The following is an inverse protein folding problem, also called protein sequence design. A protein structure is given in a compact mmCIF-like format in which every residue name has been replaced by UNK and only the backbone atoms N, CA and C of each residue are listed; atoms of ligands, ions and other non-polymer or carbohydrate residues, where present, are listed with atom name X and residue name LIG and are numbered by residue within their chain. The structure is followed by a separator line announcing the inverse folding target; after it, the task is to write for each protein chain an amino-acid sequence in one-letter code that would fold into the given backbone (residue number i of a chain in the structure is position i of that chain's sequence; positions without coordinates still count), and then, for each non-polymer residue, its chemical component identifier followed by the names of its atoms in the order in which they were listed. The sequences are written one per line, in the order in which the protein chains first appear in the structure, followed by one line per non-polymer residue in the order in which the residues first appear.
data_IF_724312610065
#
_entry.id   IF_724312610065
#
_cell.length_a   1.000
_cell.length_b   1.000
_cell.length_c   1.000
_cell.angle_alpha   90.00
_cell.angle_beta   90.00
_cell.angle_gamma   90.00
#
_symmetry.space_group_name_H-M   'P 1'
#
loop_
_entity.id
_entity.type
_entity.pdbx_description
1 polymer ?
#
# COMPACT_ATOMS: atom_id res chain seq x y z
N UNK A 1 1.48 19.83 -20.40
CA UNK A 1 2.97 20.44 -19.70
C UNK A 1 4.13 18.47 -18.79
N UNK A 2 4.48 18.16 -19.38
CA UNK A 2 5.08 16.80 -18.98
C UNK A 2 5.03 16.86 -17.58
N UNK A 3 4.86 15.76 -16.91
CA UNK A 3 4.86 15.40 -15.83
C UNK A 3 6.23 14.83 -15.57
N UNK A 4 6.76 15.95 -14.68
CA UNK A 4 8.17 15.32 -14.47
C UNK A 4 8.44 14.11 -13.13
N UNK A 5 9.03 13.40 -12.52
CA UNK A 5 9.21 12.65 -11.71
C UNK A 5 9.16 13.54 -10.28
N UNK A 6 10.31 14.87 -10.58
CA UNK A 6 10.87 15.27 -9.15
C UNK A 6 9.31 16.40 -9.12
N UNK A 7 8.32 16.73 -9.75
CA UNK A 7 7.26 17.72 -9.68
C UNK A 7 6.36 16.99 -8.74
N UNK A 8 6.08 15.54 -9.46
CA UNK A 8 5.37 14.60 -8.77
C UNK A 8 4.92 14.14 -7.37
N UNK A 9 6.50 14.28 -6.79
CA UNK A 9 7.37 13.62 -5.57
C UNK A 9 7.07 15.29 -4.80
N UNK A 10 7.72 16.17 -5.60
CA UNK A 10 7.60 17.44 -4.32
C UNK A 10 5.71 17.91 -4.40
N UNK A 11 5.07 17.37 -4.74
CA UNK A 11 3.07 17.99 -4.75
C UNK A 11 2.87 16.90 -3.81
N UNK A 12 3.06 15.35 -3.96
CA UNK A 12 2.79 14.89 -2.86
C UNK A 12 3.40 14.89 -2.00
N UNK A 13 4.84 15.45 -1.46
CA UNK A 13 5.29 15.55 -0.25
C UNK A 13 4.81 16.86 0.22
N UNK A 14 4.44 18.05 -0.64
CA UNK A 14 3.70 19.14 0.06
C UNK A 14 2.57 18.62 0.46
N UNK A 15 1.62 18.37 0.15
CA UNK A 15 0.66 17.70 0.07
C UNK A 15 0.65 17.06 1.83
N UNK A 16 1.59 16.02 1.76
CA UNK A 16 2.02 15.12 3.18
C UNK A 16 2.30 15.78 3.93
N UNK A 17 2.92 16.76 3.93
CA UNK A 17 3.95 17.81 4.72
C UNK A 17 3.20 18.50 5.54
N UNK A 18 2.09 19.28 4.33
CA UNK A 18 0.79 20.23 4.84
C UNK A 18 0.15 19.68 6.11
N UNK A 19 -0.56 18.51 5.68
CA UNK A 19 -1.57 17.36 6.27
C UNK A 19 -0.82 16.60 7.27
N UNK A 20 0.45 16.59 7.77
CA UNK A 20 1.50 15.65 8.55
C UNK A 20 0.92 15.21 9.75
N UNK A 21 0.36 16.33 10.60
CA UNK A 21 -0.40 15.38 11.61
C UNK A 21 -1.43 15.00 11.50
N UNK A 22 -2.20 15.35 10.93
CA UNK A 22 -3.61 14.23 10.32
C UNK A 22 -3.78 13.44 9.67
N UNK A 23 -2.33 12.99 8.93
CA UNK A 23 -2.13 11.83 8.38
C UNK A 23 -1.52 10.98 9.72
N UNK A 24 -0.23 11.26 10.35
CA UNK A 24 -0.40 10.43 11.29
C UNK A 24 -1.29 10.04 12.54
N UNK A 25 -2.05 10.48 12.45
CA UNK A 25 -3.29 10.40 13.85
C UNK A 25 -4.06 9.58 12.79
N UNK A 26 -4.45 9.55 11.53
CA UNK A 26 -5.37 8.69 11.21
C UNK A 26 -4.42 7.34 10.54
N UNK A 27 -3.05 7.43 10.52
CA UNK A 27 -2.57 6.44 8.98
C UNK A 27 -1.66 5.52 10.84
N UNK A 28 -1.28 5.73 11.65
CA UNK A 28 -1.01 5.03 13.03
C UNK A 28 -2.40 4.34 13.19
N UNK A 29 -3.19 4.60 13.59
CA UNK A 29 -4.52 3.46 14.28
C UNK A 29 -4.83 2.45 12.98
N UNK A 30 -4.75 3.51 11.53
CA UNK A 30 -5.31 1.82 10.41
C UNK A 30 -4.81 1.36 9.86
N UNK A 31 -3.25 2.04 9.69
CA UNK A 31 -2.09 1.24 8.41
C UNK A 31 -1.27 0.66 9.78
N UNK A 32 -0.20 1.70 10.54
CA UNK A 32 0.67 1.12 11.18
C UNK A 32 0.72 -0.08 12.01
N UNK A 33 -0.31 0.32 13.24
CA UNK A 33 -0.94 -0.50 14.55
C UNK A 33 -1.72 -2.10 13.81
N UNK A 34 -2.52 -2.09 12.87
CA UNK A 34 -3.05 -3.52 12.67
C UNK A 34 -1.69 -4.47 11.86
N UNK A 35 -1.13 -3.86 11.09
CA UNK A 35 0.57 -3.95 10.36
C UNK A 35 1.38 -4.55 11.19
N UNK A 36 1.78 -3.77 12.50
CA UNK A 36 2.96 -4.22 13.80
C UNK A 36 1.88 -5.41 14.50
N UNK A 37 0.55 -5.28 14.80
CA UNK A 37 0.18 -5.94 15.23
C UNK A 37 0.15 -7.80 14.94
N UNK A 38 -0.38 -7.44 13.50
CA UNK A 38 0.34 -8.80 13.25
C UNK A 38 1.32 -9.37 12.99
N UNK A 39 2.50 -8.60 12.84
CA UNK A 39 3.91 -9.10 12.68
C UNK A 39 4.18 -9.22 14.19
N UNK A 40 3.64 -9.13 15.41
CA UNK A 40 4.01 -9.43 16.51
C UNK A 40 3.08 -10.98 16.92
N UNK A 41 1.69 -11.03 16.35
CA UNK A 41 0.90 -12.01 17.06
C UNK A 41 1.05 -13.37 16.45
N UNK A 42 1.46 -13.00 15.26
CA UNK A 42 1.18 -13.94 13.87
C UNK A 42 2.66 -14.34 13.59
N UNK A 43 3.37 -15.79 13.73
CA UNK A 43 4.39 -16.40 13.41
C UNK A 43 4.67 -16.21 11.93
N UNK A 44 5.80 -15.58 11.74
CA UNK A 44 6.50 -15.25 10.57
C UNK A 44 6.13 -16.24 9.15
N UNK A 45 6.00 -16.29 7.68
CA UNK A 45 5.67 -17.35 7.06
C UNK A 45 6.84 -18.35 6.99
N UNK A 46 7.21 -19.23 6.86
CA UNK A 46 8.04 -20.26 6.50
C UNK A 46 8.97 -19.65 5.67
N UNK A 47 10.15 -19.59 5.86
CA UNK A 47 11.40 -19.22 4.78
C UNK A 47 11.96 -19.92 3.47
N UNK A 48 12.07 -19.42 2.48
CA UNK A 48 12.32 -20.11 1.27
C UNK A 48 13.61 -21.13 1.75
N UNK A 49 13.47 -22.70 1.52
CA UNK A 49 14.65 -23.56 1.46
C UNK A 49 15.37 -23.20 0.39
N UNK A 50 16.60 -23.24 1.36
CA UNK A 50 17.89 -23.06 0.81
C UNK A 50 18.54 -23.53 -0.64
N UNK A 51 18.21 -24.93 -0.20
CA UNK A 51 18.32 -25.74 -1.61
C UNK A 51 16.96 -25.70 -2.20
N UNK A 52 16.91 -24.34 -3.20
CA UNK A 52 15.68 -24.22 -3.90
C UNK A 52 15.45 -25.45 -5.09
N UNK A 53 16.20 -26.24 -5.60
CA UNK A 53 16.69 -27.07 -6.43
C UNK A 53 16.38 -28.19 -6.04
N UNK A 54 15.88 -28.40 -4.79
CA UNK A 54 15.27 -29.77 -4.42
C UNK A 54 13.99 -29.86 -4.65
N UNK A 55 13.28 -31.15 -5.03
CA UNK A 55 11.56 -31.34 -5.06
C UNK A 55 11.06 -31.42 -4.22
N UNK A 56 11.67 -32.00 -3.59
CA UNK A 56 11.21 -32.44 -1.89
C UNK A 56 10.97 -31.61 -1.12
N UNK A 57 12.77 -30.71 -1.08
CA UNK A 57 12.30 -29.70 -0.04
C UNK A 57 11.00 -28.33 -0.53
N UNK A 58 11.11 -27.97 -1.67
CA UNK A 58 9.96 -27.19 -2.10
C UNK A 58 8.49 -28.32 -1.98
N UNK A 59 8.06 -29.23 -2.04
CA UNK A 59 7.13 -29.70 -1.56
C UNK A 59 6.52 -29.52 0.12
N UNK A 60 7.99 -30.01 0.25
CA UNK A 60 7.23 -29.20 2.07
C UNK A 60 7.37 -28.40 2.44
N UNK A 61 8.03 -27.42 1.95
CA UNK A 61 8.03 -25.71 2.03
C UNK A 61 6.10 -25.33 1.36
N UNK A 62 5.63 -25.56 -0.03
CA UNK A 62 4.77 -25.35 0.17
C UNK A 62 3.48 -26.17 0.84
N UNK A 63 3.58 -26.98 1.28
CA UNK A 63 2.97 -27.58 2.03
C UNK A 63 2.84 -26.74 3.66
N UNK A 64 4.04 -26.59 3.96
CA UNK A 64 4.32 -25.74 5.52
C UNK A 64 3.80 -23.86 5.28
N UNK A 65 3.52 -23.67 4.37
CA UNK A 65 3.01 -22.33 3.48
C UNK A 65 1.39 -22.53 3.48
N UNK A 66 1.31 -23.28 3.12
CA UNK A 66 -0.32 -23.88 3.12
C UNK A 66 -0.93 -24.08 3.98
N UNK A 67 -0.60 -24.46 4.97
CA UNK A 67 -0.73 -24.98 6.43
C UNK A 67 -0.98 -23.56 7.32
N UNK A 68 0.41 -22.71 7.14
CA UNK A 68 0.40 -21.50 7.99
C UNK A 68 -0.47 -20.27 7.02
N UNK A 69 -0.98 -20.23 6.37
CA UNK A 69 -2.14 -19.59 5.18
C UNK A 69 -3.10 -19.50 6.18
N UNK A 70 -3.93 -20.91 5.95
CA UNK A 70 -4.83 -21.61 6.43
C UNK A 70 -5.21 -21.49 7.62
N UNK A 71 -4.14 -21.20 8.78
CA UNK A 71 -3.81 -20.90 10.25
C UNK A 71 -4.14 -19.12 10.11
N UNK A 72 -3.82 -18.38 8.91
CA UNK A 72 -3.27 -17.12 9.88
C UNK A 72 -4.10 -16.64 8.41
N UNK A 73 -4.56 -16.69 7.58
CA UNK A 73 -5.57 -15.89 6.87
C UNK A 73 -6.43 -14.83 7.17
N UNK A 74 -6.90 -14.98 8.01
CA UNK A 74 -7.80 -14.73 8.64
C UNK A 74 -7.50 -12.93 9.22
N UNK A 75 -5.95 -13.45 9.88
CA UNK A 75 -5.96 -12.52 10.50
C UNK A 75 -4.86 -10.95 9.87
N UNK A 76 -4.56 -11.43 8.30
CA UNK A 76 -3.92 -10.73 7.04
C UNK A 76 -5.63 -10.19 6.72
N UNK A 77 -6.50 -11.01 6.27
CA UNK A 77 -7.62 -10.46 5.30
C UNK A 77 -8.35 -9.27 6.52
N UNK A 78 -7.89 -9.28 7.71
CA UNK A 78 -8.79 -8.41 8.80
C UNK A 78 -7.79 -6.70 8.58
N UNK A 79 -6.06 -7.19 8.93
CA UNK A 79 -5.73 -6.10 8.38
C UNK A 79 -5.92 -5.51 7.28
N UNK A 80 -5.87 -6.03 6.07
CA UNK A 80 -6.21 -5.69 5.08
C UNK A 80 -7.35 -4.39 4.60
N UNK A 81 -8.63 -5.16 5.61
CA UNK A 81 -9.62 -4.46 5.63
C UNK A 81 -9.75 -3.17 6.31
N UNK A 82 -8.80 -3.17 7.35
CA UNK A 82 -8.77 -2.22 8.12
C UNK A 82 -8.00 -0.99 7.62
N UNK A 83 -7.00 -1.55 6.74
CA UNK A 83 -6.14 -1.00 6.16
C UNK A 83 -6.55 0.20 5.22
N UNK A 84 -7.56 -0.96 4.34
CA UNK A 84 -8.66 -0.36 3.44
C UNK A 84 -9.54 0.95 3.74
N UNK A 85 -10.39 0.77 4.74
CA UNK A 85 -10.81 1.55 5.69
C UNK A 85 -10.26 2.82 5.79
N UNK A 86 -8.96 2.60 6.82
CA UNK A 86 -7.97 4.10 6.92
C UNK A 86 -7.57 4.92 5.49
N UNK A 87 -7.40 4.18 4.53
CA UNK A 87 -6.80 4.82 3.55
C UNK A 87 -8.16 5.26 2.67
N UNK A 88 -9.11 4.86 2.56
CA UNK A 88 -10.25 5.34 2.29
C UNK A 88 -10.47 6.93 3.09
N UNK A 89 -10.56 6.51 4.85
CA UNK A 89 -10.69 7.87 5.30
C UNK A 89 -9.40 8.70 5.33
N UNK A 90 -8.47 8.54 4.72
CA UNK A 90 -7.57 9.46 4.53
C UNK A 90 -7.60 10.43 3.05
N UNK A 91 -8.08 9.52 2.20
CA UNK A 91 -8.02 10.06 1.07
C UNK A 91 -9.27 10.97 0.96
N UNK A 92 -10.36 10.79 1.64
CA UNK A 92 -11.44 11.64 2.18
C UNK A 92 -11.11 13.19 2.32
N UNK A 93 -10.07 12.88 3.61
CA UNK A 93 -9.81 14.09 4.46
C UNK A 93 -8.85 14.72 3.59
N UNK A 94 -7.73 13.93 3.03
CA UNK A 94 -7.09 14.76 1.73
C UNK A 94 -7.37 15.44 0.33
N UNK A 95 -8.82 14.63 -0.14
CA UNK A 95 -8.88 15.31 -1.19
C UNK A 95 -10.32 15.98 -1.21
N UNK A 96 -11.25 15.49 -0.87
CA UNK A 96 -12.74 16.11 -0.44
C UNK A 96 -12.44 17.65 -0.45
N UNK A 97 -13.37 18.18 -1.30
CA UNK A 97 -13.62 19.69 -1.83
C UNK A 97 -14.17 20.24 -0.55
N UNK A 98 -14.79 20.08 0.27
CA UNK A 98 -16.07 20.42 1.14
C UNK A 98 -14.64 20.18 2.63
N UNK A 99 -13.88 19.40 2.41
CA UNK A 99 -13.05 19.06 3.37
C UNK A 99 -13.42 18.96 5.13
N UNK A 100 -13.99 17.57 5.04
CA UNK A 100 -14.49 17.08 6.06
C UNK A 100 -13.85 17.01 7.27
N UNK A 101 -14.44 16.80 8.54
CA UNK A 101 -13.79 16.64 9.60
C UNK A 101 -13.55 14.39 9.90
N UNK A 102 -12.51 14.53 10.82
CA UNK A 102 -12.01 13.31 10.62
C UNK A 102 -13.72 12.32 10.93
N UNK A 103 -14.29 12.68 11.71
CA UNK A 103 -15.48 12.27 12.03
C UNK A 103 -16.25 11.55 10.78
N UNK A 104 -16.49 12.44 10.06
CA UNK A 104 -17.49 12.69 8.75
C UNK A 104 -16.75 12.02 8.08
N UNK A 105 -15.51 11.91 7.91
CA UNK A 105 -14.78 11.37 6.57
C UNK A 105 -14.53 9.65 6.88
N UNK A 106 -14.53 9.48 8.56
CA UNK A 106 -14.73 7.93 8.83
C UNK A 106 -15.77 7.40 8.46
N UNK A 107 -17.30 8.04 8.71
CA UNK A 107 -18.66 7.28 8.73
C UNK A 107 -18.42 7.64 7.13
N UNK A 108 -18.62 8.60 6.29
CA UNK A 108 -18.20 8.41 5.16
C UNK A 108 -16.96 7.02 4.22
N UNK A 109 -16.03 6.55 4.94
CA UNK A 109 -15.07 5.52 4.66
C UNK A 109 -16.13 3.81 4.91
N UNK A 110 -17.42 4.47 6.02
CA UNK A 110 -17.37 2.79 6.30
C UNK A 110 -18.64 2.59 5.71
N UNK A 111 -19.56 3.49 5.53
CA UNK A 111 -20.77 3.86 4.14
C UNK A 111 -20.52 3.68 2.99
N UNK A 112 -19.22 3.79 2.59
CA UNK A 112 -18.98 3.30 1.06
C UNK A 112 -17.99 2.02 0.96
N UNK A 113 -18.02 1.88 2.51
CA UNK A 113 -16.77 0.47 2.27
C UNK A 113 -16.76 -0.42 0.89
N UNK A 114 -17.51 -0.71 0.71
CA UNK A 114 -17.62 -2.09 -0.40
C UNK A 114 -17.16 -1.32 -1.45
N UNK A 115 -17.56 -0.11 -1.75
CA UNK A 115 -17.00 0.34 -3.14
C UNK A 115 -15.27 0.63 -2.58
N UNK A 116 -14.95 1.16 -2.09
CA UNK A 116 -13.27 0.91 -1.70
C UNK A 116 -12.82 -0.22 -1.81
N UNK A 117 -13.33 -1.23 -0.91
CA UNK A 117 -13.12 -2.78 -1.07
C UNK A 117 -12.81 -3.27 -2.08
N UNK A 118 -13.95 -2.99 -3.19
CA UNK A 118 -13.81 -3.32 -4.89
C UNK A 118 -13.15 -2.78 -5.76
N UNK A 119 -12.75 -1.24 -5.22
CA UNK A 119 -11.91 -0.26 -5.94
C UNK A 119 -10.11 -1.12 -5.70
N UNK A 120 -10.02 -1.49 -4.45
CA UNK A 120 -9.09 -2.23 -4.45
C UNK A 120 -8.65 -3.47 -4.78
N UNK A 121 -10.01 -4.60 -4.43
CA UNK A 121 -9.45 -5.49 -5.32
C UNK A 121 -9.41 -5.42 -6.74
N UNK A 122 -10.14 -4.68 -7.42
CA UNK A 122 -9.50 -4.56 -9.03
C UNK A 122 -8.43 -4.34 -9.24
N UNK A 123 -7.81 -2.81 -8.08
CA UNK A 123 -6.29 -2.86 -8.82
C UNK A 123 -5.68 -3.85 -8.61
N UNK A 124 -5.63 -4.48 -7.29
CA UNK A 124 -4.58 -5.58 -6.59
C UNK A 124 -4.44 -6.30 -7.62
N UNK A 125 -5.57 -7.20 -8.63
CA UNK A 125 -5.51 -8.23 -9.87
C UNK A 125 -4.32 -7.81 -10.20
N UNK A 126 -4.60 -6.53 -11.60
CA UNK A 126 -3.72 -6.70 -12.02
C UNK A 126 -2.52 -6.00 -12.08
N UNK A 127 -1.93 -5.28 -10.47
CA UNK A 127 -0.70 -5.06 -9.97
C UNK A 127 -0.08 -6.43 -9.41
N UNK A 128 -1.08 -7.23 -8.95
CA UNK A 128 -0.32 -8.71 -8.37
C UNK A 128 -0.23 -9.54 -10.01
N UNK A 129 -0.93 -9.33 -10.69
CA UNK A 129 -0.20 -10.25 -12.35
C UNK A 129 0.97 -9.74 -12.88
N UNK A 130 0.79 -8.41 -12.94
CA UNK A 130 2.34 -7.86 -12.83
C UNK A 130 3.42 -7.94 -12.34
N UNK A 131 3.39 -7.92 -11.27
CA UNK A 131 4.29 -8.61 -10.09
C UNK A 131 5.19 -9.81 -10.23
N UNK A 132 3.62 -10.43 -10.65
CA UNK A 132 4.37 -12.31 -10.82
C UNK A 132 4.71 -12.50 -12.09
N UNK A 133 4.60 -11.48 -12.95
CA UNK A 133 5.44 -11.68 -14.49
C UNK A 133 6.98 -11.28 -14.50
N UNK A 134 7.03 -9.94 -13.76
CA UNK A 134 8.52 -9.13 -13.39
C UNK A 134 8.07 -8.21 -12.62
N UNK A 135 8.69 -7.50 -11.92
CA UNK A 135 8.62 -6.54 -10.75
C UNK A 135 8.13 -5.00 -11.74
N UNK A 136 9.29 -4.80 -12.88
CA UNK A 136 8.63 -3.66 -13.68
C UNK A 136 7.07 -3.51 -14.18
N UNK A 137 6.36 -4.57 -14.91
CA UNK A 137 4.80 -4.58 -15.16
C UNK A 137 4.19 -4.28 -14.19
N UNK A 138 4.16 -4.60 -12.85
CA UNK A 138 3.14 -4.32 -11.22
C UNK A 138 3.43 -2.64 -11.14
N UNK A 139 4.69 -2.61 -11.02
CA UNK A 139 4.93 -1.07 -11.32
C UNK A 139 4.27 -0.14 -12.15
N UNK A 140 4.17 -0.29 -13.07
CA UNK A 140 3.64 0.26 -14.52
C UNK A 140 2.05 -0.18 -14.28
N UNK A 141 1.24 -1.05 -13.85
CA UNK A 141 -0.04 -1.20 -13.49
C UNK A 141 -0.24 -0.18 -12.02
N UNK A 142 0.43 -0.27 -11.02
CA UNK A 142 0.53 0.45 -10.14
C UNK A 142 0.26 2.43 -10.60
N UNK A 143 1.16 2.34 -10.91
CA UNK A 143 1.41 3.71 -11.95
C UNK A 143 -0.15 4.08 -12.42
N UNK A 144 -0.47 2.80 -13.45
CA UNK A 144 -1.65 3.55 -14.02
C UNK A 144 -2.74 3.36 -13.37
N UNK A 145 -2.82 3.22 -12.54
CA UNK A 145 -4.19 2.62 -11.87
C UNK A 145 -4.08 3.41 -10.30
N UNK A 146 -2.82 4.48 -10.21
CA UNK A 146 -2.74 5.38 -8.82
C UNK A 146 -3.92 6.32 -8.68
N UNK A 147 -4.32 6.59 -9.53
CA UNK A 147 -5.82 7.90 -9.15
C UNK A 147 -7.08 7.38 -9.42
N UNK A 148 -7.12 6.08 -8.83
CA UNK A 148 -8.12 4.96 -8.70
C UNK A 148 -9.13 5.84 -7.63
N UNK A 149 -8.49 6.05 -6.02
CA UNK A 149 -9.08 6.00 -5.05
C UNK A 149 -9.46 7.87 -5.30
N UNK A 150 -8.41 8.43 -5.51
CA UNK A 150 -8.86 9.80 -5.34
C UNK A 150 -9.81 10.21 -6.82
N UNK A 151 -9.66 9.25 -7.43
CA UNK A 151 -11.49 9.14 -8.09
C UNK A 151 -12.43 9.05 -7.84
N UNK A 152 -12.16 8.19 -6.68
CA UNK A 152 -13.81 7.59 -6.55
C UNK A 152 -14.09 8.40 -5.19
N UNK A 153 -13.25 9.05 -4.82
CA UNK A 153 -13.73 10.21 -4.08
C UNK A 153 -14.42 11.24 -4.62
N UNK A 154 -13.78 12.18 -5.01
CA UNK A 154 -14.15 13.46 -5.92
C UNK A 154 -14.86 13.13 -6.75
N UNK A 155 -15.30 12.84 -7.92
CA UNK A 155 -16.27 12.02 -8.54
C UNK A 155 -17.48 11.07 -8.31
N UNK A 156 -17.62 11.22 -7.10
CA UNK A 156 -18.58 10.37 -6.24
C UNK A 156 -20.18 11.18 -6.79
N UNK A 157 -21.08 10.42 -7.07
CA UNK A 157 -20.84 8.89 -6.73
C UNK A 157 -20.69 8.42 -8.30
N UNK A 158 -19.58 7.69 -8.25
CA UNK A 158 -19.05 6.16 -9.70
C UNK A 158 -18.56 5.24 -8.56
N UNK A 159 -18.94 4.48 -9.36
CA UNK A 159 -18.82 2.45 -9.00
C UNK A 159 -16.81 2.49 -9.37
N UNK A 160 -16.68 1.65 -8.63
CA UNK A 160 -15.56 1.14 -8.80
C UNK A 160 -14.34 0.62 -10.11
N UNK A 161 -15.41 0.07 -10.69
CA UNK A 161 -14.69 0.04 -12.79
C UNK A 161 -14.49 0.93 -13.14
N UNK A 162 -15.50 2.32 -12.87
CA UNK A 162 -15.52 3.59 -13.65
C UNK A 162 -14.45 4.10 -12.95
N UNK A 163 -14.26 4.10 -11.67
CA UNK A 163 -13.22 4.71 -10.35
C UNK A 163 -11.52 4.34 -11.67
N UNK A 164 -11.53 2.77 -11.67
CA UNK A 164 -10.13 2.33 -12.34
C UNK A 164 -10.15 2.73 -13.60
N UNK A 165 -11.02 2.51 -14.79
CA UNK A 165 -11.26 3.13 -15.81
C UNK A 165 -11.03 4.96 -16.45
N UNK A 166 -11.36 5.62 -15.15
CA UNK A 166 -10.70 6.68 -15.12
C UNK A 166 -9.17 7.13 -15.03
N UNK A 167 -8.50 6.10 -13.77
CA UNK A 167 -7.20 6.23 -13.50
C UNK A 167 -6.59 6.38 -14.79
N UNK A 168 -7.17 4.84 -15.52
CA UNK A 168 -6.48 4.62 -16.90
C UNK A 168 -6.06 5.22 -17.68
N UNK A 169 -7.35 6.33 -18.13
CA UNK A 169 -7.49 7.32 -18.87
C UNK A 169 -6.46 8.45 -18.69
N UNK A 170 -7.06 9.02 -17.50
CA UNK A 170 -6.00 10.48 -17.07
C UNK A 170 -4.76 9.98 -16.69
N UNK A 171 -4.34 8.80 -16.47
CA UNK A 171 -2.38 8.71 -16.56
C UNK A 171 -2.16 8.17 -18.29
N UNK A 172 -2.60 8.27 -18.88
CA UNK A 172 -2.16 7.51 -20.52
C UNK A 172 -1.25 8.27 -21.12
N UNK A 173 -1.60 9.68 -20.82
CA UNK A 173 -0.26 10.74 -21.87
C UNK A 173 1.16 11.01 -20.99
N UNK A 174 1.22 10.96 -19.21
CA UNK A 174 1.54 11.24 -18.88
C UNK A 174 2.55 10.41 -17.95
N UNK A 175 2.56 9.00 -17.98
CA UNK A 175 2.32 8.07 -17.39
C UNK A 175 4.03 7.67 -16.89
N UNK A 176 4.89 8.44 -17.51
CA UNK A 176 6.55 7.90 -17.31
C UNK A 176 6.86 9.27 -15.99
N UNK A 177 6.18 10.01 -15.73
CA UNK A 177 6.48 10.92 -14.31
C UNK A 177 6.23 9.76 -13.30
N UNK A 178 4.68 9.62 -13.15
CA UNK A 178 4.13 8.66 -12.63
C UNK A 178 4.96 7.37 -11.81
N UNK A 179 5.55 6.61 -13.32
CA UNK A 179 5.78 5.55 -12.86
C UNK A 179 7.41 5.59 -12.33
N UNK A 180 7.85 6.92 -12.49
CA UNK A 180 9.65 7.42 -12.20
C UNK A 180 9.32 7.33 -10.43
N UNK A 181 7.93 8.11 -10.06
CA UNK A 181 7.87 8.47 -8.58
C UNK A 181 7.42 7.10 -8.01
N UNK A 182 6.70 5.97 -8.62
CA UNK A 182 6.49 4.74 -8.23
C UNK A 182 7.87 4.07 -7.90
N UNK A 183 8.10 4.07 -8.87
CA UNK A 183 9.55 3.20 -8.69
C UNK A 183 10.55 3.54 -7.46
N UNK A 184 10.80 5.07 -7.45
CA UNK A 184 11.56 5.54 -6.40
C UNK A 184 10.72 5.18 -4.74
N UNK A 185 10.05 5.33 -4.91
CA UNK A 185 8.92 5.00 -3.47
C UNK A 185 9.16 3.63 -3.00
N UNK A 186 9.16 2.69 -4.27
CA UNK A 186 9.11 0.82 -4.21
C UNK A 186 10.68 1.21 -3.87
N UNK A 187 11.49 1.86 -4.53
CA UNK A 187 13.01 1.56 -4.16
C UNK A 187 13.16 1.76 -3.07
N UNK A 188 12.88 2.69 -2.05
CA UNK A 188 12.89 3.03 -0.73
C UNK A 188 12.53 1.98 0.10
N UNK A 189 11.32 1.90 -0.28
CA UNK A 189 10.46 0.76 0.83
C UNK A 189 11.39 -0.62 0.49
N UNK A 190 11.85 -0.99 -1.00
CA UNK A 190 12.82 -2.03 -0.84
C UNK A 190 13.99 -2.18 -0.13
N UNK A 191 14.96 -0.77 -0.03
CA UNK A 191 16.52 -0.60 0.60
C UNK A 191 15.82 -0.55 1.72
N UNK A 192 14.63 -0.38 2.59
CA UNK A 192 14.60 -0.41 3.86
C UNK A 192 14.51 -1.68 4.57
N UNK A 193 13.72 -2.93 3.56
CA UNK A 193 13.37 -4.29 3.89
C UNK A 193 14.52 -5.34 3.58
N UNK A 194 14.92 -5.19 3.08
CA UNK A 194 16.07 -5.90 2.89
C UNK A 194 17.02 -6.35 3.58
N UNK A 195 17.94 -5.06 4.15
CA UNK A 195 18.73 -5.78 5.20
C UNK A 195 18.11 -6.13 6.33
N UNK A 196 16.31 -5.83 6.51
CA UNK A 196 15.98 -6.31 7.62
C UNK A 196 15.41 -8.15 7.83
N UNK A 197 15.46 -8.74 6.43
CA UNK A 197 15.01 -10.08 6.63
C UNK A 197 15.92 -11.07 6.87
N UNK A 198 17.04 -11.03 6.42
CA UNK A 198 18.57 -11.71 7.44
C UNK A 198 18.33 -11.11 8.28
N UNK A 199 18.29 -9.85 9.30
CA UNK A 199 18.09 -9.62 10.14
C UNK A 199 16.94 -10.28 11.58
N UNK A 200 15.96 -10.26 11.12
CA UNK A 200 14.99 -10.68 11.28
C UNK A 200 14.54 -12.69 12.04
N UNK A 201 15.55 -13.21 10.44
CA UNK A 201 16.01 -14.38 10.81
C UNK A 201 16.85 -14.79 11.55
N UNK A 202 18.27 -13.90 11.64
CA UNK A 202 19.01 -13.89 13.09
C UNK A 202 18.45 -13.78 14.11
N UNK A 203 17.90 -13.18 14.34
CA UNK A 203 17.65 -12.46 15.50
C UNK A 203 16.26 -13.40 15.98
N UNK A 204 15.53 -13.97 15.00
CA UNK A 204 14.81 -15.41 15.28
C UNK A 204 15.96 -16.61 15.71
N UNK A 205 17.10 -16.99 15.34
CA UNK A 205 17.82 -18.30 15.38
C UNK A 205 18.20 -18.14 17.07
N UNK A 206 18.20 -19.65 17.57
CA UNK A 206 18.62 -19.78 19.43
C UNK A 206 19.61 -19.12 19.38
N UNK A 207 19.19 -18.72 20.80
CA UNK A 207 20.56 -17.80 21.14
C UNK A 207 20.48 -16.40 21.11
N UNK A 208 19.44 -16.02 19.87
CA UNK A 208 19.53 -14.42 19.95
C UNK A 208 18.00 -13.75 19.90
N UNK A 209 17.14 -14.58 20.83
CA UNK A 209 15.58 -13.98 20.63
C UNK A 209 15.27 -13.00 21.37
N UNK A 210 15.76 -11.78 21.64
CA UNK A 210 15.19 -10.67 22.32
C UNK A 210 14.18 -10.50 21.27
N UNK A 211 13.04 -10.18 22.35
CA UNK A 211 11.66 -10.15 22.33
C UNK A 211 11.57 -8.14 21.82
N UNK A 212 12.03 -7.63 22.87
CA UNK A 212 12.43 -5.64 22.37
C UNK A 212 12.76 -5.75 20.62
N UNK A 213 13.99 -6.33 20.52
CA UNK A 213 14.84 -6.41 19.38
C UNK A 213 14.19 -6.33 17.91
N UNK A 214 13.26 -8.01 18.49
CA UNK A 214 12.60 -8.53 17.15
C UNK A 214 11.16 -7.65 17.33
N UNK A 215 10.34 -6.60 18.45
CA UNK A 215 9.50 -6.01 18.35
C UNK A 215 9.91 -4.45 17.75
N UNK A 216 10.86 -4.24 17.47
CA UNK A 216 11.47 -3.27 17.23
C UNK A 216 11.66 -2.95 15.64
N UNK A 217 12.18 -4.46 15.63
CA UNK A 217 12.31 -4.95 13.87
C UNK A 217 10.96 -4.25 13.38
N UNK A 218 10.00 -5.27 13.57
CA UNK A 218 8.63 -5.10 13.73
C UNK A 218 7.91 -4.06 13.11
N UNK A 219 7.85 -3.45 14.45
CA UNK A 219 7.80 -1.96 14.23
C UNK A 219 8.40 -1.32 12.78
N UNK A 220 9.41 -1.28 12.57
CA UNK A 220 10.11 -0.55 11.91
C UNK A 220 9.59 -0.94 10.33
N UNK A 221 9.41 -2.66 9.89
CA UNK A 221 8.91 -2.94 8.55
C UNK A 221 7.88 -2.53 8.77
N UNK A 222 7.00 -2.59 9.38
CA UNK A 222 5.13 -2.07 9.92
C UNK A 222 5.18 -0.60 9.21
N UNK A 223 6.48 0.28 9.65
CA UNK A 223 6.47 1.83 9.74
C UNK A 223 6.58 1.91 8.07
N UNK A 224 7.52 1.37 7.47
CA UNK A 224 7.69 1.28 6.09
C UNK A 224 6.34 1.03 5.05
N UNK A 225 6.11 -0.03 5.41
CA UNK A 225 4.18 -0.44 5.23
C UNK A 225 3.41 0.87 4.64
N UNK A 226 3.26 1.37 6.17
CA UNK A 226 2.40 2.84 6.21
C UNK A 226 2.70 3.74 5.27
N UNK A 227 4.41 4.37 5.60
CA UNK A 227 4.74 5.47 4.67
C UNK A 227 4.57 5.09 3.34
N UNK A 228 4.86 3.66 2.50
CA UNK A 228 4.70 3.67 1.23
C UNK A 228 3.11 3.57 1.00
N UNK A 229 2.28 3.16 1.36
CA UNK A 229 0.82 3.36 1.21
C UNK A 229 0.57 5.05 0.96
N UNK A 230 0.94 5.64 2.48
CA UNK A 230 0.99 7.14 1.88
C UNK A 230 1.71 8.17 0.92
N UNK A 231 2.81 7.62 0.71
CA UNK A 231 3.18 8.05 -0.13
C UNK A 231 2.96 8.00 -1.59
N UNK A 232 2.17 6.15 -1.88
CA UNK A 232 1.31 5.96 -3.00
C UNK A 232 0.09 6.99 -3.22
N UNK A 233 -0.59 7.12 -1.89
CA UNK A 233 -1.63 8.38 -1.86
C UNK A 233 -1.53 9.30 -2.20
N UNK A 234 -0.29 10.10 -1.64
CA UNK A 234 0.19 11.42 -1.64
C UNK A 234 0.27 11.49 -3.36
N UNK A 235 0.98 10.93 -4.10
CA UNK A 235 0.97 10.68 -5.38
C UNK A 235 -0.13 10.44 -6.56
N UNK A 236 -0.95 9.71 -5.87
CA UNK A 236 -2.48 9.29 -6.25
C UNK A 236 -3.13 10.66 -6.29
N UNK A 237 -3.08 11.32 -5.48
CA UNK A 237 -3.66 12.96 -4.96
C UNK A 237 -3.41 14.01 -5.73
N UNK A 238 -1.77 14.04 -5.89
CA UNK A 238 -1.38 15.15 -6.70
C UNK A 238 -1.40 15.55 -7.97
N UNK A 239 -1.34 13.82 -8.54
CA UNK A 239 -1.87 13.49 -10.15
C UNK A 239 -3.29 13.70 -10.30
N UNK A 240 -3.90 13.06 -9.24
CA UNK A 240 -5.62 13.12 -9.92
C UNK A 240 -5.82 15.03 -9.94
N UNK A 241 -5.59 16.02 -8.66
CA UNK A 241 -5.44 17.23 -8.81
C UNK A 241 -5.07 17.89 -10.12
N UNK A 242 -3.80 17.15 -10.31
CA UNK A 242 -2.99 18.25 -11.60
C UNK A 242 -3.96 17.53 -13.12
N UNK A 243 -4.57 16.48 -13.09
CA UNK A 243 -5.72 16.05 -14.45
C UNK A 243 -6.28 17.06 -14.09
N UNK A 244 -7.06 16.84 -12.98
CA UNK A 244 -8.75 17.24 -13.04
C UNK A 244 -8.43 19.43 -13.55
N UNK A 245 -6.93 19.89 -12.90
CA UNK A 245 -6.85 21.34 -13.14
C UNK A 245 -6.84 21.24 -14.85
N UNK A 246 -6.34 20.49 -15.51
CA UNK A 246 -6.27 20.63 -16.78
C UNK A 246 -7.36 20.47 -18.05
N UNK A 247 -8.23 20.26 -17.36
CA UNK A 247 -9.32 19.58 -17.97
C UNK A 247 -9.98 18.76 -18.50
N UNK A 248 -8.75 17.73 -18.45
CA UNK A 248 -9.14 16.03 -18.58
C UNK A 248 -9.76 15.26 -17.76
#
# INVERSE_FOLDING_TARGET
MKLTLGRVLADAWTILRREGDLVLRVAAPFLFLPNFAVQLLVAPPPALPQSTGDRAAMQAWAQAIYSWMQANAGWYLLVNLVGIYGMAALTILLIHPARPDVRTALITAARRFGRFSLAYLLMAIPISLGFWLFVLPGLYMQARLIATIPALVVEAPIGAARAVGRSWRVTRGEWWGVLGAVVLIFLAQYLIRVPLSPADSFLRSAGHENPIVLALADAVMAAAEAAYQIAILGVGIAIYRRLVSNGM
#
